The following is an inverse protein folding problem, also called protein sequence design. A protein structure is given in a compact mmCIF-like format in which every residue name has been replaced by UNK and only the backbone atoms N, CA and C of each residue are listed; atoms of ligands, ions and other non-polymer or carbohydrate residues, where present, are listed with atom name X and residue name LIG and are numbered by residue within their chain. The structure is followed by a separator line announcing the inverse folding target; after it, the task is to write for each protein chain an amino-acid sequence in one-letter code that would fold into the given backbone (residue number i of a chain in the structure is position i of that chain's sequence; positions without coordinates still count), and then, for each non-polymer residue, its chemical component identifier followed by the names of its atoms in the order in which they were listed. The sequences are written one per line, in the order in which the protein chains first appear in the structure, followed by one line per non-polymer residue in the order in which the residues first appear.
data_IF_754628208311
#
_entry.id   IF_754628208311
#
_cell.length_a   1.000
_cell.length_b   1.000
_cell.length_c   1.000
_cell.angle_alpha   90.00
_cell.angle_beta   90.00
_cell.angle_gamma   90.00
#
_symmetry.space_group_name_H-M   'P 1'
#
loop_
_entity.id
_entity.type
_entity.pdbx_description
1 polymer ?
#
# COMPACT_ATOMS: atom_id res chain seq x y z
N UNK A 1 -22.66 2.73 -18.57
CA UNK A 1 -23.42 3.46 -18.17
C UNK A 1 -21.81 4.33 -17.65
N UNK A 2 -21.81 5.52 -17.20
CA UNK A 2 -20.62 6.24 -16.86
C UNK A 2 -20.59 6.10 -15.71
N UNK A 3 -19.27 5.93 -14.81
CA UNK A 3 -18.38 5.45 -13.73
C UNK A 3 -18.74 6.43 -12.83
N UNK A 4 -18.50 6.51 -11.70
CA UNK A 4 -18.95 6.84 -10.67
C UNK A 4 -18.04 8.00 -10.13
N UNK A 5 -18.85 9.18 -10.24
CA UNK A 5 -18.19 10.68 -10.11
C UNK A 5 -17.05 11.03 -9.22
N UNK A 6 -15.63 11.39 -9.63
CA UNK A 6 -14.78 11.29 -9.40
C UNK A 6 -15.31 12.72 -8.33
N UNK A 7 -14.34 12.75 -6.99
CA UNK A 7 -14.27 14.01 -5.81
C UNK A 7 -13.45 14.66 -6.65
N UNK A 8 -14.55 16.31 -6.29
CA UNK A 8 -13.53 17.52 -7.06
C UNK A 8 -14.06 17.98 -8.80
N UNK A 9 -15.24 17.18 -8.69
CA UNK A 9 -16.48 17.14 -10.02
C UNK A 9 -17.84 17.06 -9.78
N UNK A 10 -18.61 17.71 -10.69
CA UNK A 10 -20.10 17.48 -10.13
C UNK A 10 -20.81 17.08 -11.77
N UNK A 11 -21.67 16.47 -12.45
CA UNK A 11 -22.04 16.24 -13.50
C UNK A 11 -23.16 17.38 -13.73
N UNK A 12 -23.16 18.16 -14.71
CA UNK A 12 -24.49 18.64 -15.62
C UNK A 12 -24.29 18.29 -16.72
N UNK A 13 -25.35 18.25 -17.23
CA UNK A 13 -25.37 18.20 -18.68
C UNK A 13 -24.58 16.85 -19.68
N UNK A 14 -24.35 16.09 -18.72
CA UNK A 14 -23.38 15.27 -19.19
C UNK A 14 -21.57 15.35 -19.10
N UNK A 15 -21.52 16.68 -18.65
CA UNK A 15 -20.13 16.88 -18.55
C UNK A 15 -19.67 17.45 -17.05
N UNK A 16 -18.42 16.84 -17.18
CA UNK A 16 -18.01 16.87 -15.52
C UNK A 16 -17.28 18.29 -15.46
N UNK A 17 -17.88 19.37 -14.99
CA UNK A 17 -18.02 20.69 -14.11
C UNK A 17 -17.13 20.46 -13.21
N UNK A 18 -15.95 21.39 -12.83
CA UNK A 18 -15.23 21.72 -11.64
C UNK A 18 -16.11 22.06 -9.98
N UNK A 19 -15.94 21.39 -9.36
CA UNK A 19 -16.73 21.74 -7.52
C UNK A 19 -15.42 22.51 -7.28
N UNK A 20 -15.43 23.81 -7.11
CA UNK A 20 -14.02 24.38 -6.53
C UNK A 20 -13.83 23.86 -4.85
N UNK A 21 -14.87 24.11 -4.46
CA UNK A 21 -14.72 23.41 -2.56
C UNK A 21 -13.80 22.14 -2.84
N UNK A 22 -14.73 20.91 -3.53
CA UNK A 22 -14.05 19.54 -3.78
C UNK A 22 -12.67 19.75 -4.62
N UNK A 23 -12.69 19.94 -5.51
CA UNK A 23 -11.30 20.64 -6.42
C UNK A 23 -9.90 21.16 -4.98
N UNK A 24 -10.26 22.03 -4.36
CA UNK A 24 -9.28 22.29 -2.93
C UNK A 24 -8.77 21.46 -2.10
N UNK A 25 -10.04 20.22 -1.85
CA UNK A 25 -9.72 18.91 -1.01
C UNK A 25 -8.75 18.29 -1.50
N UNK A 26 -9.16 17.71 -3.53
CA UNK A 26 -8.50 17.08 -3.96
C UNK A 26 -6.79 17.67 -4.09
N UNK A 27 -6.56 18.83 -4.06
CA UNK A 27 -5.53 19.27 -4.71
C UNK A 27 -4.85 19.64 -3.07
N UNK A 28 -5.24 19.47 -1.63
CA UNK A 28 -4.44 19.12 -0.44
C UNK A 28 -4.01 17.93 -0.64
N UNK A 29 -5.46 17.19 -1.09
CA UNK A 29 -4.93 14.85 -0.74
C UNK A 29 -3.58 14.91 -1.84
N UNK A 30 -3.02 15.70 -2.82
CA UNK A 30 -2.38 15.74 -3.27
C UNK A 30 -0.82 16.33 -3.03
N UNK A 31 -0.87 17.17 -2.44
CA UNK A 31 0.28 18.39 -1.98
C UNK A 31 0.69 17.97 -0.88
N UNK A 32 -0.45 17.04 0.00
CA UNK A 32 0.29 15.98 1.41
C UNK A 32 1.00 14.80 1.02
N UNK A 33 0.74 13.96 0.08
CA UNK A 33 1.01 12.80 -0.63
C UNK A 33 2.49 13.65 -1.30
N UNK A 34 2.69 14.66 -1.74
CA UNK A 34 4.10 15.26 -2.40
C UNK A 34 4.95 14.87 -1.51
N UNK A 35 4.48 16.09 -0.18
CA UNK A 35 5.13 15.99 0.96
C UNK A 35 5.57 14.73 2.06
N UNK A 36 4.72 13.30 1.52
CA UNK A 36 4.57 12.38 2.64
C UNK A 36 4.90 11.27 1.37
N UNK A 37 6.58 10.44 1.77
CA UNK A 37 6.76 9.31 1.45
C UNK A 37 5.86 8.16 1.43
N UNK A 38 4.78 8.14 2.98
CA UNK A 38 3.66 7.03 3.51
C UNK A 38 2.35 7.30 3.41
N UNK A 39 2.18 6.11 2.84
CA UNK A 39 0.31 6.15 2.49
C UNK A 39 -0.32 5.93 3.81
N UNK A 40 0.53 5.81 4.62
CA UNK A 40 -0.28 5.66 6.09
C UNK A 40 -0.35 6.99 6.65
N UNK A 41 0.76 7.24 6.46
CA UNK A 41 0.71 9.01 7.05
C UNK A 41 -0.06 9.67 6.46
N UNK A 42 -0.51 9.83 5.12
CA UNK A 42 -1.40 10.60 4.78
C UNK A 42 -2.74 10.32 4.82
N UNK A 43 -3.25 8.87 4.94
CA UNK A 43 -4.55 8.12 5.99
C UNK A 43 -5.03 8.87 6.86
N UNK A 44 -3.67 9.00 7.94
CA UNK A 44 -4.10 9.35 9.62
C UNK A 44 -3.80 10.97 8.71
N UNK A 45 -3.26 11.96 8.33
CA UNK A 45 -3.30 13.43 8.12
C UNK A 45 -4.76 13.79 7.52
N UNK A 46 -5.72 12.62 6.90
CA UNK A 46 -7.17 12.87 6.19
C UNK A 46 -7.91 12.79 6.90
N UNK A 47 -7.50 11.99 7.84
CA UNK A 47 -8.68 11.17 9.08
C UNK A 47 -8.60 12.19 9.69
N UNK A 48 -7.55 12.87 10.23
CA UNK A 48 -7.01 14.05 11.52
C UNK A 48 -7.83 15.40 10.81
N UNK A 49 -8.15 15.44 9.94
CA UNK A 49 -8.79 16.41 9.02
C UNK A 49 -10.24 16.51 8.35
N UNK A 50 -10.44 14.86 9.05
CA UNK A 50 -11.82 14.42 8.75
C UNK A 50 -12.51 14.75 7.16
N UNK A 51 -11.43 14.60 6.06
CA UNK A 51 -11.29 14.42 4.82
C UNK A 51 -12.07 13.27 4.25
N UNK A 52 -13.04 13.04 3.73
CA UNK A 52 -13.57 11.98 3.37
C UNK A 52 -13.65 11.76 2.06
N UNK A 53 -13.86 10.44 1.31
CA UNK A 53 -14.35 10.31 0.34
C UNK A 53 -15.77 10.74 -0.38
N UNK A 54 -15.71 10.93 -1.95
CA UNK A 54 -17.03 11.41 -2.27
C UNK A 54 -18.16 10.75 -1.75
N UNK A 55 -18.34 9.20 -1.45
CA UNK A 55 -19.15 8.72 -0.52
C UNK A 55 -19.57 8.51 0.94
N UNK A 56 -18.72 9.31 1.29
CA UNK A 56 -18.52 9.93 3.09
C UNK A 56 -17.86 8.45 3.75
N UNK A 57 -16.63 8.20 2.84
CA UNK A 57 -16.47 6.90 3.58
C UNK A 57 -14.45 7.64 3.92
N UNK A 58 -14.08 7.18 5.27
CA UNK A 58 -12.38 7.34 5.42
C UNK A 58 -11.81 6.87 4.21
N UNK A 59 -10.62 7.37 3.68
CA UNK A 59 -9.91 6.50 2.81
C UNK A 59 -8.90 5.68 3.36
N UNK A 60 -9.20 4.10 2.49
CA UNK A 60 -8.17 3.70 3.03
C UNK A 60 -6.84 4.05 1.66
N UNK A 61 -5.61 2.33 2.18
CA UNK A 61 -4.47 2.74 1.39
C UNK A 61 -4.88 2.49 -0.58
N UNK A 62 -5.74 1.71 -0.66
CA UNK A 62 -6.61 1.03 -2.00
C UNK A 62 -7.33 2.98 -2.96
N UNK A 63 -8.56 2.96 -1.70
CA UNK A 63 -9.17 4.67 -2.23
C UNK A 63 -8.02 5.59 -2.70
N UNK A 64 -7.11 5.73 -1.62
CA UNK A 64 -6.29 6.95 -2.26
C UNK A 64 -5.13 6.67 -3.03
N UNK A 65 -4.94 5.58 -3.14
CA UNK A 65 -3.90 5.35 -4.67
C UNK A 65 -4.92 5.22 -6.05
N UNK A 66 -5.80 4.83 -5.85
CA UNK A 66 -7.20 4.92 -7.09
C UNK A 66 -7.59 6.28 -7.19
N UNK A 67 -7.22 7.24 -6.14
CA UNK A 67 -7.80 8.77 -6.30
C UNK A 67 -6.60 9.39 -7.39
N UNK A 68 -5.07 8.90 -6.45
CA UNK A 68 -3.80 9.38 -6.97
C UNK A 68 -3.30 9.19 -8.44
N UNK A 69 -4.07 7.98 -8.76
CA UNK A 69 -3.82 7.42 -10.21
C UNK A 69 -4.63 8.01 -11.12
N UNK A 70 -6.09 8.58 -10.96
CA UNK A 70 -7.07 8.71 -11.53
C UNK A 70 -6.86 9.81 -12.66
N UNK A 71 -6.44 9.82 -13.61
CA UNK A 71 -6.01 11.04 -15.32
C UNK A 71 -7.13 11.79 -15.09
N UNK A 72 -8.37 11.85 -14.48
CA UNK A 72 -9.39 13.16 -14.73
C UNK A 72 -8.91 13.85 -14.14
N UNK A 73 -8.07 13.99 -12.90
CA UNK A 73 -7.56 15.13 -12.82
C UNK A 73 -6.51 16.15 -13.24
N UNK A 74 -6.22 15.42 -14.31
CA UNK A 74 -5.78 15.82 -15.30
C UNK A 74 -6.07 16.51 -16.52
N UNK A 75 -7.48 16.51 -16.54
CA UNK A 75 -8.41 16.73 -17.82
C UNK A 75 -8.10 15.46 -18.90
N UNK A 76 -7.55 14.46 -18.48
CA UNK A 76 -7.78 12.74 -19.25
C UNK A 76 -9.05 12.34 -19.13
N UNK A 77 -9.76 11.96 -20.26
CA UNK A 77 -10.65 10.88 -19.87
C UNK A 77 -10.14 9.47 -20.70
N UNK A 78 -10.15 8.17 -19.71
CA UNK A 78 -9.30 7.00 -20.43
C UNK A 78 -10.12 6.09 -20.81
N UNK A 79 -9.82 5.74 -21.84
CA UNK A 79 -10.90 4.85 -22.49
C UNK A 79 -10.12 3.37 -23.63
N UNK A 80 -10.21 2.64 -22.84
CA UNK A 80 -9.60 0.89 -23.23
C UNK A 80 -8.16 1.12 -22.73
N UNK A 81 -7.64 2.17 -21.88
CA UNK A 81 -5.75 2.08 -21.43
C UNK A 81 -5.59 2.93 -22.17
N UNK A 82 -5.62 3.83 -23.18
CA UNK A 82 -5.78 4.62 -23.83
C UNK A 82 -6.00 6.25 -23.26
N UNK A 83 -5.44 7.64 -23.15
CA UNK A 83 -5.81 8.24 -22.39
C UNK A 83 -6.32 9.43 -23.65
N UNK A 84 -7.47 10.23 -23.40
CA UNK A 84 -7.60 11.35 -24.61
C UNK A 84 -7.74 12.36 -24.11
N UNK A 85 -7.82 13.67 -24.22
CA UNK A 85 -7.96 15.03 -23.16
C UNK A 85 -9.50 15.13 -23.28
N UNK A 86 -9.67 15.38 -22.16
CA UNK A 86 -11.25 15.24 -21.76
C UNK A 86 -11.64 17.11 -22.00
N UNK A 87 -12.96 16.78 -22.20
CA UNK A 87 -13.94 18.65 -21.77
C UNK A 87 -13.99 18.93 -20.81
N UNK A 88 -13.43 18.45 -19.52
CA UNK A 88 -13.32 18.87 -18.31
C UNK A 88 -12.00 19.63 -17.95
N UNK A 89 -11.73 20.28 -17.23
CA UNK A 89 -10.85 21.25 -16.54
C UNK A 89 -9.79 20.42 -15.42
N UNK A 90 -9.06 20.29 -15.67
CA UNK A 90 -7.68 20.07 -14.80
C UNK A 90 -7.69 20.63 -13.62
N UNK A 91 -8.09 19.88 -12.78
CA UNK A 91 -8.11 20.29 -11.16
C UNK A 91 -6.42 20.04 -10.59
N UNK A 92 -5.63 19.33 -11.25
CA UNK A 92 -4.01 19.20 -10.50
C UNK A 92 -3.05 20.01 -12.17
N UNK A 93 -1.74 20.28 -11.81
CA UNK A 93 -1.42 21.01 -12.59
C UNK A 93 0.03 19.53 -12.67
N UNK A 94 0.73 19.84 -14.00
CA UNK A 94 1.54 18.57 -14.90
C UNK A 94 2.41 18.46 -13.65
N UNK A 95 3.26 19.45 -13.46
CA UNK A 95 4.28 19.35 -12.11
C UNK A 95 3.80 18.60 -11.21
N UNK A 96 2.84 18.68 -10.20
CA UNK A 96 2.65 18.36 -8.87
C UNK A 96 2.01 16.61 -9.02
N UNK A 97 1.41 16.55 -10.08
CA UNK A 97 1.19 14.81 -10.20
C UNK A 97 2.41 14.32 -10.55
N UNK A 98 3.46 14.69 -11.46
CA UNK A 98 4.41 14.23 -11.98
C UNK A 98 5.75 14.03 -10.26
N UNK A 99 5.66 14.91 -9.63
CA UNK A 99 5.98 14.76 -7.88
C UNK A 99 5.26 13.60 -7.20
N UNK A 100 4.19 13.52 -7.41
CA UNK A 100 3.59 12.62 -6.61
C UNK A 100 3.86 11.06 -7.58
N UNK A 101 3.95 10.95 -8.41
CA UNK A 101 3.94 9.33 -9.22
C UNK A 101 5.51 9.22 -9.04
N UNK A 102 6.43 10.94 -9.10
CA UNK A 102 8.43 9.99 -8.49
C UNK A 102 7.93 9.67 -7.11
N UNK A 103 7.23 10.26 -6.61
CA UNK A 103 7.15 9.52 -4.64
C UNK A 103 6.73 8.23 -4.55
N UNK A 104 5.45 8.13 -5.33
CA UNK A 104 5.12 6.82 -5.81
C UNK A 104 6.16 5.73 -5.69
N UNK A 105 6.74 6.06 -6.91
CA UNK A 105 7.46 5.14 -7.86
C UNK A 105 9.01 4.94 -7.02
N UNK A 106 9.28 6.08 -6.26
CA UNK A 106 10.60 5.95 -5.28
C UNK A 106 10.22 4.97 -3.98
N UNK A 107 9.00 5.24 -3.56
CA UNK A 107 8.40 4.20 -2.50
C UNK A 107 8.67 3.21 -2.52
N UNK A 108 7.99 2.65 -3.84
CA UNK A 108 8.32 1.08 -4.22
C UNK A 108 9.94 0.70 -4.55
N UNK A 109 10.72 1.78 -5.00
CA UNK A 109 12.03 1.45 -4.77
C UNK A 109 13.14 1.27 -3.39
N UNK A 110 12.29 2.34 -2.33
CA UNK A 110 12.99 2.47 -1.38
C UNK A 110 12.56 0.98 -0.68
N UNK A 111 10.99 0.88 -0.69
CA UNK A 111 10.65 -0.90 0.16
C UNK A 111 11.51 -1.95 -0.37
N UNK A 112 11.58 -1.82 -1.74
CA UNK A 112 12.76 -3.20 -2.25
C UNK A 112 14.28 -2.95 -1.82
N UNK A 113 14.50 -2.13 -1.90
CA UNK A 113 15.93 -1.67 -0.99
C UNK A 113 16.41 -1.85 0.36
N UNK A 114 15.06 -1.63 1.22
CA UNK A 114 15.16 -1.86 2.65
C UNK A 114 14.95 -3.51 2.29
N UNK A 115 14.21 -3.72 1.82
CA UNK A 115 13.82 -5.64 1.60
C UNK A 115 14.82 -6.11 1.26
N UNK A 116 16.07 -5.49 0.93
CA UNK A 116 17.08 -5.83 0.15
C UNK A 116 18.39 -5.50 1.16
N UNK A 117 18.24 -4.59 2.09
CA UNK A 117 19.57 -3.93 2.80
C UNK A 117 19.93 -5.29 3.81
N UNK A 118 21.04 -5.67 3.64
CA UNK A 118 21.29 -6.62 4.70
C UNK A 118 21.59 -6.48 6.40
N UNK A 119 20.14 -6.77 7.10
CA UNK A 119 20.10 -7.57 8.10
C UNK A 119 18.69 -7.12 8.51
N UNK A 120 17.68 -8.66 8.92
CA UNK A 120 18.18 -9.42 10.29
C UNK A 120 18.46 -10.31 9.58
N UNK A 121 18.97 -11.05 8.63
CA UNK A 121 18.94 -12.51 8.25
C UNK A 121 20.13 -12.60 7.71
N UNK A 122 21.44 -13.03 8.47
CA UNK A 122 22.83 -13.21 8.40
C UNK A 122 23.05 -14.28 7.13
N UNK A 123 22.22 -15.05 7.45
CA UNK A 123 21.99 -16.60 6.21
C UNK A 123 21.34 -17.02 5.62
N UNK A 124 20.34 -15.71 5.08
CA UNK A 124 19.74 -15.82 3.94
C UNK A 124 20.37 -16.07 2.66
N UNK A 125 20.04 -17.80 2.28
CA UNK A 125 20.47 -17.83 1.07
C UNK A 125 22.17 -18.63 1.41
N UNK A 126 23.12 -18.47 2.55
CA UNK A 126 23.60 -20.08 2.90
C UNK A 126 23.68 -20.59 3.42
N UNK A 127 22.27 -21.23 4.42
CA UNK A 127 21.85 -22.32 4.66
C UNK A 127 20.85 -22.83 4.35
N UNK A 128 20.82 -23.94 4.16
CA UNK A 128 19.98 -25.07 2.87
C UNK A 128 19.83 -26.23 4.03
N UNK A 129 18.76 -26.87 3.90
CA UNK A 129 18.58 -28.21 4.84
C UNK A 129 18.77 -28.93 4.10
N UNK A 130 18.30 -30.41 4.44
CA UNK A 130 19.06 -31.86 3.27
C UNK A 130 18.56 -32.16 2.12
N UNK A 131 17.41 -31.76 1.70
CA UNK A 131 16.71 -31.50 0.63
C UNK A 131 17.29 -30.98 -0.77
N UNK A 132 18.05 -29.69 -0.02
CA UNK A 132 18.46 -28.77 -0.73
C UNK A 132 17.49 -27.02 -0.80
N UNK A 133 16.68 -26.71 0.06
CA UNK A 133 15.82 -26.00 0.18
C UNK A 133 16.22 -25.15 1.08
N UNK A 134 16.56 -23.50 0.73
CA UNK A 134 17.19 -22.23 1.45
C UNK A 134 16.41 -22.09 2.72
N UNK A 135 16.76 -21.78 4.06
CA UNK A 135 15.85 -21.54 5.08
C UNK A 135 15.25 -20.22 4.83
N UNK A 136 14.42 -20.32 5.72
CA UNK A 136 13.85 -18.36 5.51
C UNK A 136 13.65 -17.92 6.98
N UNK A 137 14.67 -16.82 7.36
CA UNK A 137 14.32 -16.10 8.77
C UNK A 137 12.77 -15.53 8.68
N UNK A 138 12.50 -16.19 9.93
CA UNK A 138 11.36 -16.22 10.77
C UNK A 138 11.66 -15.04 12.10
N UNK A 139 10.25 -14.58 13.05
CA UNK A 139 10.58 -14.15 14.01
C UNK A 139 9.63 -14.39 15.04
N UNK A 140 9.27 -14.54 16.26
CA UNK A 140 8.37 -14.48 17.18
C UNK A 140 8.40 -12.86 17.92
N UNK A 141 7.10 -12.93 18.81
CA UNK A 141 7.46 -11.53 19.68
C UNK A 141 6.64 -12.13 21.29
N UNK A 142 7.34 -12.22 21.87
CA UNK A 142 6.83 -12.71 23.39
C UNK A 142 6.95 -11.76 24.49
N UNK A 143 6.08 -10.40 24.67
CA UNK A 143 5.95 -9.56 25.60
C UNK A 143 6.93 -8.02 24.62
N UNK A 144 8.07 -7.48 25.45
CA UNK A 144 9.06 -6.95 24.67
C UNK A 144 10.29 -7.61 23.75
N UNK A 145 10.66 -8.70 24.33
CA UNK A 145 11.00 -9.38 23.77
C UNK A 145 11.04 -10.24 22.11
N UNK A 146 12.20 -9.62 21.12
CA UNK A 146 12.29 -10.28 19.99
C UNK A 146 12.70 -11.43 19.26
N UNK A 147 12.05 -13.12 19.24
CA UNK A 147 13.23 -13.72 18.94
C UNK A 147 12.91 -13.96 17.11
N UNK A 148 14.68 -14.31 16.89
CA UNK A 148 14.43 -14.86 15.29
C UNK A 148 14.99 -15.84 15.46
N UNK A 149 14.50 -16.54 14.12
CA UNK A 149 15.28 -17.74 13.96
C UNK A 149 14.54 -18.48 12.41
N UNK A 150 15.49 -19.19 11.79
CA UNK A 150 15.24 -19.63 10.52
C UNK A 150 14.39 -20.73 10.61
N UNK A 151 13.56 -21.23 9.76
CA UNK A 151 12.68 -22.22 9.27
C UNK A 151 12.71 -23.04 8.25
N UNK A 152 12.92 -24.23 8.09
CA UNK A 152 12.52 -25.24 6.81
C UNK A 152 10.72 -24.76 6.19
N UNK A 153 10.59 -23.95 5.35
CA UNK A 153 9.38 -24.12 4.54
C UNK A 153 8.46 -25.75 3.77
N UNK A 154 9.53 -26.68 3.53
CA UNK A 154 9.83 -27.77 3.11
C UNK A 154 9.13 -28.86 4.53
N UNK A 155 10.22 -28.39 5.87
CA UNK A 155 9.41 -29.26 6.66
C UNK A 155 8.40 -28.85 7.21
N UNK A 156 7.46 -27.61 7.16
CA UNK A 156 6.88 -26.61 7.54
C UNK A 156 5.36 -27.36 6.65
N UNK A 157 5.61 -27.75 5.16
CA UNK A 157 4.66 -27.85 4.17
C UNK A 157 4.33 -29.78 4.24
N UNK A 158 5.65 -29.81 4.74
CA UNK A 158 5.38 -31.76 4.39
C UNK A 158 5.05 -32.12 6.13
N UNK A 159 4.98 -31.36 6.56
CA UNK A 159 4.33 -32.32 8.14
C UNK A 159 3.24 -32.70 8.43
N UNK A 160 3.63 -34.34 8.82
CA UNK A 160 2.18 -34.88 8.67
C UNK A 160 1.22 -33.88 9.42
N UNK A 161 0.36 -34.49 9.28
CA UNK A 161 -0.94 -33.98 10.60
C UNK A 161 -0.85 -34.19 11.65
N UNK A 162 -0.11 -35.47 12.35
CA UNK A 162 -0.34 -36.35 13.46
C UNK A 162 0.49 -35.83 14.22
N UNK A 163 1.18 -34.70 14.86
CA UNK A 163 2.11 -34.33 15.72
C UNK A 163 1.19 -33.02 16.57
N UNK A 164 0.27 -32.87 16.54
CA UNK A 164 -0.71 -32.50 17.69
C UNK A 164 -0.82 -33.28 18.50
N UNK A 165 0.63 -33.72 19.40
CA UNK A 165 0.09 -34.81 20.92
C UNK A 165 1.08 -33.78 21.46
N UNK A 166 1.63 -32.92 22.12
CA UNK A 166 1.97 -32.19 23.52
C UNK A 166 1.74 -32.49 24.59
N UNK A 167 1.41 -33.61 25.02
CA UNK A 167 1.17 -34.11 26.13
C UNK A 167 2.03 -34.25 27.09
N UNK A 168 1.70 -32.99 28.21
CA UNK A 168 2.52 -32.27 29.39
C UNK A 168 3.22 -34.33 29.83
N UNK A 169 3.95 -33.99 29.86
CA UNK A 169 5.44 -35.33 31.27
C UNK A 169 5.62 -34.67 31.95
N UNK A 170 5.21 -34.52 33.00
CA UNK A 170 5.89 -34.52 34.51
C UNK A 170 7.09 -35.38 34.94
N UNK A 171 8.09 -35.22 35.09
CA UNK A 171 9.51 -35.54 35.58
C UNK A 171 9.39 -36.59 36.19
N UNK A 172 10.46 -37.37 35.64
CA UNK A 172 10.91 -38.33 36.31
C UNK A 172 12.32 -38.29 36.75
N UNK A 173 12.72 -38.93 37.69
CA UNK A 173 14.35 -38.50 39.04
C UNK A 173 14.98 -37.45 39.09
N UNK A 174 14.88 -37.06 40.52
CA UNK A 174 15.83 -37.69 41.12
C UNK A 174 15.25 -37.84 42.62
#
# INVERSE_FOLDING_TARGET
MCGPVPLGYNVKDRKLIVDPAEAETVRTIFTLYARSSSTAEVIRELDARAILTKTGRPYDKTSLLKTLHNKVYRGLAVHKGTAYPGEHDAIIDAALWDEVHDVIANNRVKRVAVAKEPLPALLRGLIFTETGVAMTPHHTKKGTRRYRYYVSMDAIKNLPLQSACFRCHPEQRA
#
